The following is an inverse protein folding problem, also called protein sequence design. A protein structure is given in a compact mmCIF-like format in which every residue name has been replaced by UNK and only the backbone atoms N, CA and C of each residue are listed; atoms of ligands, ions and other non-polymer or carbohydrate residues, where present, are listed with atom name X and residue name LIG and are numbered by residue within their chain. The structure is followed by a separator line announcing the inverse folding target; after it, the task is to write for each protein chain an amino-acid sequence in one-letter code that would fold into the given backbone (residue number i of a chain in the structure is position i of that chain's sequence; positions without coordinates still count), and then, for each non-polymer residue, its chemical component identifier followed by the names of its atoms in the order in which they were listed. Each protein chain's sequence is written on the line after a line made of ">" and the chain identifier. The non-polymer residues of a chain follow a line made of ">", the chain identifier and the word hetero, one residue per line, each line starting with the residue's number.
data_IF_685429734139
#
_entry.id   IF_685429734139
#
_cell.length_a   1.000
_cell.length_b   1.000
_cell.length_c   1.000
_cell.angle_alpha   90.00
_cell.angle_beta   90.00
_cell.angle_gamma   90.00
#
_symmetry.space_group_name_H-M   'P 1'
#
loop_
_entity.id
_entity.type
_entity.pdbx_description
1 polymer ?
#
# COMPACT_ATOMS: atom_id res chain seq x y z
N UNK A 1 17.29 -20.31 27.18
CA UNK A 1 17.09 -20.66 25.44
C UNK A 1 17.58 -19.63 25.53
N UNK A 2 18.79 -19.59 24.33
CA UNK A 2 19.19 -18.45 23.56
C UNK A 2 18.83 -17.58 22.91
N UNK A 3 18.74 -16.32 22.97
CA UNK A 3 18.31 -15.11 22.30
C UNK A 3 18.04 -15.12 20.67
N UNK A 4 18.82 -15.77 19.92
CA UNK A 4 19.43 -16.20 18.85
C UNK A 4 18.68 -17.00 18.02
N UNK A 5 17.83 -17.94 18.27
CA UNK A 5 16.96 -18.81 18.24
C UNK A 5 15.04 -17.91 17.93
N UNK A 6 15.43 -17.61 18.57
CA UNK A 6 13.82 -16.19 18.21
C UNK A 6 13.57 -15.05 17.39
N UNK A 7 15.16 -14.39 17.44
CA UNK A 7 15.15 -13.47 16.42
C UNK A 7 14.30 -13.69 14.71
N UNK A 8 14.60 -14.44 14.39
CA UNK A 8 13.49 -14.57 12.67
C UNK A 8 12.45 -14.22 13.04
N UNK A 9 11.71 -15.05 13.81
CA UNK A 9 10.24 -15.01 14.15
C UNK A 9 9.91 -13.59 14.28
N UNK A 10 10.69 -13.01 15.71
CA UNK A 10 10.28 -11.32 15.88
C UNK A 10 10.43 -10.18 14.80
N UNK A 11 11.32 -10.93 13.96
CA UNK A 11 11.97 -10.02 12.51
C UNK A 11 10.68 -10.16 12.26
N UNK A 12 10.20 -11.65 11.13
CA UNK A 12 8.90 -11.62 10.64
C UNK A 12 7.75 -11.11 10.98
N UNK A 13 7.16 -11.44 12.43
CA UNK A 13 6.27 -10.14 13.10
C UNK A 13 6.16 -8.72 12.82
N UNK A 14 7.43 -8.50 13.12
CA UNK A 14 7.84 -6.86 12.99
C UNK A 14 7.28 -6.98 11.56
N UNK A 15 7.96 -7.44 10.66
CA UNK A 15 7.37 -7.02 8.94
C UNK A 15 5.68 -7.74 8.74
N UNK A 16 5.70 -8.48 8.93
CA UNK A 16 4.14 -8.73 9.34
C UNK A 16 2.90 -7.61 9.62
N UNK A 17 3.31 -7.26 10.63
CA UNK A 17 2.73 -6.06 11.28
C UNK A 17 3.04 -5.00 10.65
N UNK A 18 3.97 -4.32 10.24
CA UNK A 18 4.47 -3.44 9.27
C UNK A 18 3.70 -3.47 8.26
N UNK A 19 3.35 -4.77 7.44
CA UNK A 19 2.70 -5.29 6.08
C UNK A 19 0.86 -4.80 6.58
N UNK A 20 0.66 -4.79 7.77
CA UNK A 20 -0.39 -4.95 7.82
C UNK A 20 -0.79 -3.26 8.32
N UNK A 21 -0.55 -2.52 9.12
CA UNK A 21 -0.43 -1.47 9.23
C UNK A 21 -0.27 -0.41 8.20
N UNK A 22 0.55 -0.46 7.17
CA UNK A 22 0.70 0.13 6.19
C UNK A 22 -0.33 0.07 5.11
N UNK A 23 -0.85 -0.83 4.83
CA UNK A 23 -1.85 -1.72 4.35
C UNK A 23 -3.36 -1.12 4.97
N UNK A 24 -3.47 -0.96 6.40
CA UNK A 24 -4.49 -0.02 6.74
C UNK A 24 -4.35 1.43 6.17
N UNK A 25 -3.21 2.31 6.47
CA UNK A 25 -3.40 3.32 6.45
C UNK A 25 -3.15 3.82 4.97
N UNK A 26 -2.63 3.00 3.71
CA UNK A 26 -2.84 2.70 2.26
C UNK A 26 -4.07 2.99 2.13
N UNK A 27 -5.00 1.86 2.62
CA UNK A 27 -6.36 2.34 2.21
C UNK A 27 -6.82 3.42 3.17
N UNK A 28 -6.62 3.91 3.87
CA UNK A 28 -7.72 4.73 5.06
C UNK A 28 -7.38 6.29 4.02
N UNK A 29 -6.04 6.60 3.77
CA UNK A 29 -5.66 8.01 3.22
C UNK A 29 -6.02 7.62 1.82
N UNK A 30 -5.88 6.58 0.35
CA UNK A 30 -7.02 6.67 -0.46
C UNK A 30 -8.30 7.01 -0.63
N UNK A 31 -8.93 6.71 0.85
CA UNK A 31 -10.28 6.76 0.21
C UNK A 31 -10.73 8.04 1.12
N UNK A 32 -10.11 8.13 2.10
CA UNK A 32 -10.31 9.94 2.59
C UNK A 32 -10.07 10.62 1.11
N UNK A 33 -8.83 10.77 0.79
CA UNK A 33 -8.33 11.29 -0.24
C UNK A 33 -9.83 11.74 -1.26
N UNK A 34 -10.00 10.30 -1.60
CA UNK A 34 -11.22 10.14 -2.96
C UNK A 34 -12.80 10.50 -2.78
N UNK A 35 -12.93 10.20 -1.45
CA UNK A 35 -14.06 10.72 -0.40
C UNK A 35 -14.16 12.49 -0.83
N UNK A 36 -12.81 13.14 -0.43
CA UNK A 36 -12.75 14.07 -0.61
C UNK A 36 -12.94 14.93 -1.87
N UNK A 37 -12.53 14.45 -2.84
CA UNK A 37 -12.67 14.55 -4.30
C UNK A 37 -13.97 14.15 -4.64
N UNK A 38 -14.61 12.89 -4.27
CA UNK A 38 -16.30 13.41 -4.65
C UNK A 38 -16.99 14.23 -3.85
N UNK A 39 -16.84 14.31 -2.68
CA UNK A 39 -17.93 15.40 -2.21
C UNK A 39 -17.42 16.95 -2.65
N UNK A 40 -16.05 17.24 -3.20
CA UNK A 40 -15.88 18.73 -3.56
C UNK A 40 -16.49 18.77 -5.29
N UNK A 41 -16.66 17.61 -5.77
CA UNK A 41 -17.06 17.39 -6.70
C UNK A 41 -18.69 16.97 -7.38
N UNK A 42 -19.75 16.71 -6.24
CA UNK A 42 -20.79 16.13 -6.67
C UNK A 42 -20.38 15.23 -7.83
N UNK A 43 -19.84 14.65 -8.09
CA UNK A 43 -19.22 13.70 -9.14
C UNK A 43 -19.11 14.11 -10.69
N UNK A 44 -18.80 15.43 -10.67
CA UNK A 44 -18.28 16.15 -11.84
C UNK A 44 -16.93 15.53 -11.97
N UNK A 45 -16.21 15.90 -13.32
CA UNK A 45 -15.18 15.27 -13.68
C UNK A 45 -14.00 16.40 -12.22
N UNK A 46 -14.17 17.90 -12.28
CA UNK A 46 -13.95 18.99 -12.64
C UNK A 46 -14.20 19.62 -11.02
N UNK A 47 -15.40 19.62 -10.63
CA UNK A 47 -16.15 20.24 -9.43
C UNK A 47 -17.28 20.96 -9.73
N UNK A 48 -18.27 20.91 -8.35
CA UNK A 48 -19.38 21.62 -8.51
C UNK A 48 -18.93 23.04 -7.71
N UNK A 49 -18.52 24.38 -8.62
CA UNK A 49 -17.90 25.60 -8.04
C UNK A 49 -16.67 25.49 -8.47
N UNK A 50 -16.64 27.47 -8.73
CA UNK A 50 -15.17 28.14 -8.64
C UNK A 50 -14.63 28.87 -8.11
N UNK A 51 -13.58 29.35 -7.68
CA UNK A 51 -13.08 29.72 -6.74
C UNK A 51 -11.99 31.07 -7.14
N UNK A 52 -12.14 32.37 -6.46
CA UNK A 52 -11.88 33.14 -7.31
C UNK A 52 -10.35 32.76 -7.30
N UNK A 53 -9.65 33.46 -8.30
CA UNK A 53 -7.85 33.25 -8.30
C UNK A 53 -7.61 34.82 -9.18
N UNK A 54 -6.42 35.19 -8.26
CA UNK A 54 -5.79 35.79 -8.94
C UNK A 54 -5.20 35.83 -10.19
N UNK A 55 -4.82 34.51 -10.70
CA UNK A 55 -4.77 33.79 -12.15
C UNK A 55 -5.29 34.51 -12.79
N UNK A 56 -6.44 34.74 -12.67
CA UNK A 56 -7.19 35.13 -13.75
C UNK A 56 -7.96 36.78 -13.80
N UNK A 57 -6.80 38.08 -12.85
CA UNK A 57 -7.18 38.85 -12.66
C UNK A 57 -8.45 38.87 -11.70
N UNK A 58 -8.34 40.29 -11.10
CA UNK A 58 -9.62 40.56 -10.15
C UNK A 58 -10.96 40.14 -9.98
N UNK A 59 -11.59 39.62 -11.07
CA UNK A 59 -12.71 38.97 -11.18
C UNK A 59 -12.93 37.68 -11.84
N UNK A 60 -11.52 36.51 -11.77
CA UNK A 60 -11.20 35.37 -11.93
C UNK A 60 -11.53 34.32 -11.38
N UNK A 61 -12.17 33.31 -11.77
CA UNK A 61 -12.68 32.38 -11.26
C UNK A 61 -11.84 30.75 -12.02
N UNK A 62 -11.69 30.35 -11.47
CA UNK A 62 -10.92 28.77 -11.74
C UNK A 62 -11.40 27.61 -11.05
N UNK A 63 -11.98 26.62 -11.52
CA UNK A 63 -12.74 25.22 -10.52
C UNK A 63 -11.70 25.07 -10.15
N UNK A 64 -12.36 24.11 -8.70
CA UNK A 64 -11.45 23.22 -7.66
C UNK A 64 -10.13 22.02 -8.16
N UNK A 65 -10.70 21.26 -9.31
CA UNK A 65 -9.56 20.84 -10.39
C UNK A 65 -9.52 20.84 -11.81
N UNK A 66 -9.19 20.54 -11.92
CA UNK A 66 -8.35 20.68 -13.69
C UNK A 66 -9.08 19.84 -14.50
N UNK A 67 -9.12 20.26 -15.59
CA UNK A 67 -10.36 19.90 -16.79
C UNK A 67 -9.56 18.01 -17.07
N UNK A 68 -8.20 17.83 -16.87
CA UNK A 68 -7.64 16.83 -17.08
C UNK A 68 -6.72 15.97 -15.96
N UNK A 69 -7.64 15.07 -14.85
CA UNK A 69 -7.02 14.45 -13.82
C UNK A 69 -6.74 13.07 -14.72
N UNK A 70 -5.38 12.66 -14.12
CA UNK A 70 -5.26 11.33 -14.57
C UNK A 70 -6.32 10.48 -13.73
N UNK A 71 -6.38 9.41 -14.18
CA UNK A 71 -7.78 8.47 -13.71
C UNK A 71 -7.19 8.26 -11.96
N UNK A 72 -7.85 8.65 -11.16
CA UNK A 72 -7.98 8.76 -9.82
C UNK A 72 -6.92 6.92 -9.32
N UNK A 73 -5.58 7.36 -9.44
CA UNK A 73 -4.78 5.98 -9.12
C UNK A 73 -5.18 4.72 -7.76
N UNK A 74 -6.63 5.04 -7.78
CA UNK A 74 -7.31 4.36 -6.29
C UNK A 74 -7.20 2.45 -6.52
N UNK A 75 -7.60 2.45 -7.71
CA UNK A 75 -7.39 0.76 -8.00
C UNK A 75 -5.96 -0.14 -7.54
N UNK A 76 -5.35 0.62 -8.14
CA UNK A 76 -3.81 -0.51 -7.99
C UNK A 76 -3.72 -0.46 -6.43
N UNK A 77 -3.60 0.65 -5.87
CA UNK A 77 -3.04 0.59 -4.63
C UNK A 77 -3.98 0.20 -3.70
N UNK A 78 -5.21 0.10 -3.96
CA UNK A 78 -6.75 -0.65 -3.19
C UNK A 78 -6.24 -2.06 -2.82
N UNK A 79 -6.08 -2.53 -4.32
CA UNK A 79 -5.84 -3.82 -4.47
C UNK A 79 -4.35 -4.72 -4.16
N UNK A 80 -3.55 -3.68 -3.90
CA UNK A 80 -2.12 -3.96 -3.50
C UNK A 80 -2.40 -3.83 -1.86
N UNK A 81 -3.01 -3.22 -1.33
CA UNK A 81 -3.47 -2.77 0.19
C UNK A 81 -3.99 -4.19 0.89
N UNK A 82 -5.20 -4.26 0.15
CA UNK A 82 -6.02 -5.70 0.35
C UNK A 82 -5.68 -6.26 0.65
N UNK A 83 -4.41 -7.20 -0.30
CA UNK A 83 -3.46 -8.14 -0.78
C UNK A 83 -2.93 -8.14 0.68
N UNK A 84 -1.96 -6.74 0.39
CA UNK A 84 -1.35 -6.93 1.82
C UNK A 84 -1.77 -6.88 3.33
N UNK A 85 -3.26 -6.03 3.22
CA UNK A 85 -4.02 -6.52 4.76
C UNK A 85 -4.47 -7.94 5.07
N UNK A 86 -4.86 -9.17 3.83
CA UNK A 86 -5.15 -10.28 4.12
C UNK A 86 -3.76 -11.17 4.64
N UNK A 87 -3.14 -11.06 4.02
CA UNK A 87 -1.55 -11.59 4.27
C UNK A 87 -0.87 -10.83 5.02
N UNK A 88 -1.01 -10.02 5.27
CA UNK A 88 -0.21 -9.30 6.91
C UNK A 88 -0.76 -9.76 8.37
N UNK A 89 -2.22 -9.44 7.97
CA UNK A 89 -3.20 -10.54 9.02
C UNK A 89 -3.06 -12.06 9.36
N UNK A 90 -3.02 -12.84 8.74
CA UNK A 90 -2.94 -14.25 8.12
C UNK A 90 -1.59 -14.85 8.84
N UNK A 91 -0.38 -13.88 8.51
CA UNK A 91 0.98 -13.67 8.66
C UNK A 91 1.46 -13.30 10.53
N UNK A 92 0.51 -12.43 10.82
CA UNK A 92 0.72 -11.90 11.87
C UNK A 92 0.49 -13.06 12.90
N UNK A 93 -1.22 -13.59 12.73
CA UNK A 93 -1.72 -14.52 13.33
C UNK A 93 -1.26 -15.86 13.57
N UNK A 94 -0.44 -16.08 12.54
CA UNK A 94 0.36 -17.33 12.99
C UNK A 94 1.57 -17.77 13.47
N UNK A 95 1.96 -16.54 13.27
CA UNK A 95 3.85 -16.31 13.66
C UNK A 95 3.13 -15.74 15.38
N UNK A 96 2.31 -14.98 15.56
CA UNK A 96 1.91 -14.81 17.03
C UNK A 96 1.52 -15.83 18.14
N UNK A 97 0.68 -17.13 16.89
CA UNK A 97 0.07 -18.44 17.57
C UNK A 97 1.16 -19.11 18.05
N UNK A 98 2.16 -19.19 17.04
CA UNK A 98 3.49 -20.12 16.70
C UNK A 98 4.06 -20.11 18.39
N UNK A 99 4.41 -18.25 18.12
CA UNK A 99 5.62 -17.89 19.69
C UNK A 99 4.67 -18.18 20.78
N UNK A 100 3.16 -18.02 20.95
CA UNK A 100 2.51 -18.30 22.12
C UNK A 100 2.46 -20.11 22.32
N UNK A 101 2.27 -20.37 21.48
CA UNK A 101 1.68 -21.74 22.17
C UNK A 101 3.65 -22.98 21.62
N UNK A 102 4.48 -21.88 21.93
CA UNK A 102 5.99 -22.54 21.73
C UNK A 102 6.44 -23.33 21.27
N UNK A 103 5.58 -24.01 19.47
CA UNK A 103 5.44 -24.87 18.80
C UNK A 103 5.41 -24.35 17.72
N UNK A 104 6.66 -24.99 16.54
CA UNK A 104 6.42 -24.99 15.23
C UNK A 104 5.25 -25.45 14.77
N UNK A 105 4.33 -24.90 13.94
CA UNK A 105 3.74 -25.38 13.05
C UNK A 105 4.17 -26.29 12.42
N UNK A 106 3.73 -27.77 12.19
CA UNK A 106 3.91 -28.87 11.48
C UNK A 106 3.21 -28.29 10.35
N UNK A 107 3.45 -27.47 8.79
CA UNK A 107 2.94 -26.98 7.97
C UNK A 107 3.51 -28.55 6.78
N UNK A 108 1.89 -28.56 5.92
CA UNK A 108 2.19 -29.46 4.98
C UNK A 108 3.12 -28.88 3.97
N UNK A 109 4.18 -29.56 2.74
CA UNK A 109 5.10 -29.08 2.14
C UNK A 109 4.42 -28.04 1.07
N UNK A 110 3.43 -28.67 0.66
CA UNK A 110 2.30 -28.22 -0.09
C UNK A 110 1.75 -27.02 -0.06
N UNK A 111 1.56 -26.72 1.26
CA UNK A 111 0.97 -25.45 2.32
C UNK A 111 1.69 -24.50 2.28
N UNK A 112 3.16 -24.68 2.32
CA UNK A 112 4.13 -23.76 2.68
C UNK A 112 4.50 -23.62 1.20
N UNK A 113 4.94 -24.27 0.07
CA UNK A 113 4.88 -23.72 -1.42
C UNK A 113 3.78 -22.96 -1.48
N UNK A 114 2.44 -22.77 -1.16
CA UNK A 114 1.20 -22.37 -1.59
C UNK A 114 1.16 -20.99 -0.69
N UNK A 115 1.87 -20.81 0.49
CA UNK A 115 2.22 -19.81 1.00
C UNK A 115 3.07 -18.76 0.91
N UNK A 116 4.33 -19.28 0.56
CA UNK A 116 5.54 -18.10 -0.36
C UNK A 116 5.10 -18.00 -1.39
N UNK A 117 4.47 -18.89 -2.79
CA UNK A 117 3.69 -18.32 -3.79
C UNK A 117 2.48 -17.06 -3.28
N UNK A 118 1.84 -17.32 -2.62
CA UNK A 118 1.10 -16.30 -2.69
C UNK A 118 1.46 -14.92 -1.62
N UNK A 119 2.66 -15.00 -1.28
CA UNK A 119 3.50 -13.62 -0.71
C UNK A 119 4.45 -13.11 -1.93
N UNK A 120 4.77 -13.81 -2.70
CA UNK A 120 5.52 -13.58 -3.86
C UNK A 120 4.28 -13.09 -4.93
N UNK A 121 3.21 -13.33 -5.06
CA UNK A 121 2.36 -12.17 -5.67
C UNK A 121 1.90 -10.82 -5.32
N UNK A 122 1.96 -11.29 -3.90
CA UNK A 122 1.55 -9.80 -2.87
C UNK A 122 2.41 -8.87 -3.54
N UNK A 123 3.98 -9.52 -3.04
CA UNK A 123 5.23 -8.97 -3.69
C UNK A 123 4.79 -7.84 -4.84
N UNK A 124 4.52 -8.93 -5.94
CA UNK A 124 4.73 -8.52 -7.05
C UNK A 124 3.82 -7.81 -7.60
N UNK A 125 2.47 -7.46 -6.63
CA UNK A 125 1.45 -6.62 -7.09
C UNK A 125 1.84 -5.16 -6.48
N UNK A 126 2.53 -5.26 -4.83
CA UNK A 126 3.18 -4.45 -4.39
C UNK A 126 3.78 -3.36 -5.00
N UNK A 127 5.32 -4.07 -6.64
CA UNK A 127 5.54 -3.59 -6.89
C UNK A 127 5.36 -2.95 -8.11
N UNK A 128 4.24 -3.56 -9.02
CA UNK A 128 3.71 -3.07 -10.02
C UNK A 128 3.09 -1.69 -9.55
N UNK A 129 2.11 -1.97 -8.37
CA UNK A 129 1.36 -0.16 -7.70
C UNK A 129 2.48 0.63 -7.38
N UNK A 130 3.89 0.29 -7.04
CA UNK A 130 4.14 1.29 -6.49
C UNK A 130 5.32 1.31 -8.18
N UNK A 131 5.77 0.64 -9.04
CA UNK A 131 5.82 1.46 -10.55
C UNK A 131 5.05 2.47 -10.68
N UNK A 132 3.79 1.39 -11.33
CA UNK A 132 2.64 2.64 -11.96
C UNK A 132 2.00 3.63 -11.13
N UNK A 133 2.68 4.10 -9.50
CA UNK A 133 2.61 5.58 -8.78
C UNK A 133 3.27 6.21 -8.95
N UNK A 134 4.75 6.15 -9.06
CA UNK A 134 5.87 6.85 -9.23
C UNK A 134 6.09 7.16 -10.77
N UNK A 135 5.41 6.21 -11.88
CA UNK A 135 5.59 6.71 -13.71
C UNK A 135 4.32 7.68 -13.89
N UNK A 136 2.94 7.65 -12.92
CA UNK A 136 2.16 8.70 -13.06
C UNK A 136 2.27 9.80 -12.44
N UNK A 137 3.06 9.66 -11.33
CA UNK A 137 3.55 10.67 -10.47
C UNK A 137 4.56 11.78 -11.41
N UNK A 138 5.21 11.00 -11.85
CA UNK A 138 6.76 11.85 -12.87
C UNK A 138 5.86 11.89 -14.23
N UNK A 139 4.98 11.72 -14.83
CA UNK A 139 4.27 12.13 -16.25
C UNK A 139 3.39 13.57 -15.72
N UNK A 140 3.24 13.25 -14.72
CA UNK A 140 2.12 14.57 -14.24
C UNK A 140 2.56 15.41 -14.79
N UNK A 141 1.74 16.76 -15.24
CA UNK A 141 2.28 17.91 -15.27
C UNK A 141 2.02 19.04 -14.30
N UNK A 142 2.68 19.86 -14.52
CA UNK A 142 3.47 20.69 -13.13
C UNK A 142 2.36 22.08 -13.51
N UNK A 143 1.83 22.59 -12.46
CA UNK A 143 0.78 23.69 -12.35
C UNK A 143 1.85 25.36 -12.61
N UNK A 144 1.28 26.16 -13.63
CA UNK A 144 1.62 26.89 -14.91
C UNK A 144 0.87 28.29 -13.96
N UNK A 145 1.64 28.99 -13.21
CA UNK A 145 0.66 30.06 -12.72
C UNK A 145 0.63 31.63 -13.68
N UNK A 146 1.69 31.22 -14.56
CA UNK A 146 1.89 32.42 -15.47
C UNK A 146 0.81 31.75 -16.77
N UNK A 147 0.16 30.77 -16.91
CA UNK A 147 -0.84 30.23 -17.88
C UNK A 147 -2.12 30.87 -18.24
N UNK A 148 -2.03 31.31 -18.97
CA UNK A 148 -3.60 32.56 -19.80
C UNK A 148 -4.78 31.47 -19.55
N UNK A 149 -5.26 30.68 -18.62
CA UNK A 149 -6.64 29.86 -18.93
C UNK A 149 -7.64 30.80 -19.93
N UNK A 150 -8.14 30.36 -20.75
CA UNK A 150 -9.47 30.80 -21.70
C UNK A 150 -10.98 30.09 -21.87
N UNK A 151 -10.79 28.93 -20.31
CA UNK A 151 -11.87 28.47 -19.49
C UNK A 151 -11.78 28.27 -18.13
N UNK A 152 -12.99 28.43 -17.31
CA UNK A 152 -12.97 28.32 -16.15
C UNK A 152 -12.24 27.26 -15.15
N UNK A 153 -11.83 26.00 -16.15
CA UNK A 153 -11.46 24.77 -15.98
C UNK A 153 -9.75 25.13 -16.20
N UNK A 154 -8.81 24.32 -15.40
CA UNK A 154 -7.27 24.45 -16.17
C UNK A 154 -7.18 23.34 -16.99
N UNK A 155 -6.81 23.70 -18.19
CA UNK A 155 -6.89 23.06 -19.22
C UNK A 155 -5.20 22.45 -19.34
N UNK A 156 -4.18 23.12 -19.13
CA UNK A 156 -2.68 23.19 -19.23
C UNK A 156 -2.57 21.52 -19.05
N UNK A 157 -2.54 20.51 -19.52
CA UNK A 157 -1.73 19.36 -19.50
C UNK A 157 -2.77 18.73 -18.23
N UNK A 158 -2.23 17.16 -18.11
CA UNK A 158 -2.69 16.14 -17.55
C UNK A 158 -1.49 15.77 -16.11
N UNK A 159 -2.90 16.04 -14.97
CA UNK A 159 -2.73 16.03 -13.49
C UNK A 159 -3.09 14.88 -12.53
N UNK A 160 -2.16 14.31 -11.69
CA UNK A 160 -2.51 13.29 -10.61
C UNK A 160 -3.02 14.53 -9.94
N UNK A 161 -3.77 14.17 -8.75
CA UNK A 161 -4.44 14.28 -7.84
C UNK A 161 -3.03 15.03 -6.52
N UNK A 162 -2.55 14.16 -6.37
CA UNK A 162 -1.36 14.49 -5.96
C UNK A 162 -0.51 15.72 -6.23
N UNK A 163 -0.07 16.11 -7.60
CA UNK A 163 0.52 17.12 -8.09
C UNK A 163 -0.38 18.42 -7.99
N UNK A 164 -1.42 18.44 -8.19
CA UNK A 164 -2.36 19.43 -8.28
C UNK A 164 -3.01 19.79 -7.16
N UNK A 165 -3.34 18.87 -6.14
CA UNK A 165 -3.42 19.29 -4.74
C UNK A 165 -2.17 20.29 -3.98
N UNK A 166 -0.88 19.61 -4.40
CA UNK A 166 0.25 20.31 -3.97
C UNK A 166 0.55 21.59 -4.00
N UNK A 167 0.69 21.82 -5.62
CA UNK A 167 1.46 22.70 -5.97
C UNK A 167 -0.49 24.05 -6.51
N UNK A 168 -1.15 23.51 -6.82
CA UNK A 168 -2.27 24.72 -7.12
C UNK A 168 -2.85 25.63 -5.68
N UNK A 169 -2.61 24.63 -4.21
CA UNK A 169 -2.68 25.22 -3.19
C UNK A 169 -1.85 26.42 -2.63
N UNK A 170 -0.29 26.21 -3.13
CA UNK A 170 0.68 27.61 -3.41
C UNK A 170 0.72 28.62 -4.17
N UNK A 171 -0.08 28.70 -4.66
CA UNK A 171 -0.84 30.01 -5.55
C UNK A 171 -1.86 30.13 -5.91
N UNK A 172 -2.66 29.77 -5.27
CA UNK A 172 -4.11 30.28 -4.98
C UNK A 172 -4.85 29.88 -3.88
N UNK A 173 -4.61 31.03 -2.94
CA UNK A 173 -5.09 31.29 -1.37
C UNK A 173 -6.67 30.77 -1.63
N UNK A 174 -7.41 31.13 -2.49
CA UNK A 174 -8.94 30.04 -2.58
C UNK A 174 -8.69 28.61 -2.10
N UNK A 175 -7.95 28.39 -2.43
CA UNK A 175 -7.90 26.76 -2.78
C UNK A 175 -7.01 26.22 -0.85
N UNK A 176 -6.40 26.97 -0.43
CA UNK A 176 -5.56 27.27 0.92
C UNK A 176 -6.76 27.44 2.05
N UNK A 177 -7.38 28.23 1.57
CA UNK A 177 -8.04 28.79 2.63
C UNK A 177 -9.99 28.53 2.81
N UNK A 178 -9.84 27.41 1.81
CA UNK A 178 -11.09 26.60 1.80
C UNK A 178 -11.59 26.28 3.43
N UNK A 179 -12.72 26.14 3.42
CA UNK A 179 -13.66 25.96 4.75
C UNK A 179 -13.17 24.60 5.33
N UNK A 180 -12.65 23.96 4.63
CA UNK A 180 -11.98 22.44 5.35
C UNK A 180 -10.76 22.51 4.75
N UNK A 181 -10.06 22.95 4.11
CA UNK A 181 -8.67 22.86 3.65
C UNK A 181 -8.24 21.55 2.84
N UNK A 182 -9.69 21.62 1.69
CA UNK A 182 -9.49 20.19 1.43
C UNK A 182 -8.36 19.72 0.16
N UNK A 183 -7.83 20.87 -0.53
CA UNK A 183 -6.78 20.06 -1.33
C UNK A 183 -5.43 20.52 -0.49
N UNK A 184 -5.25 21.25 0.47
CA UNK A 184 -3.77 21.00 1.36
C UNK A 184 -3.84 19.42 1.94
N UNK A 185 -5.26 19.32 2.65
CA UNK A 185 -5.56 17.69 3.42
C UNK A 185 -5.61 16.82 1.84
N UNK A 186 -5.81 16.86 1.21
CA UNK A 186 -5.83 16.07 0.24
C UNK A 186 -3.72 15.93 -0.95
N UNK A 187 -3.68 17.08 -0.70
CA UNK A 187 -1.64 17.05 -0.59
C UNK A 187 -1.16 15.60 0.00
N UNK A 188 -0.94 16.72 1.45
CA UNK A 188 -0.85 15.39 2.32
C UNK A 188 -0.99 13.95 2.56
N UNK A 189 -2.30 13.54 2.26
CA UNK A 189 -2.84 12.48 1.90
C UNK A 189 -2.79 11.53 1.09
N UNK A 190 -2.42 12.13 -0.30
CA UNK A 190 -1.70 11.56 -1.66
C UNK A 190 -0.60 11.16 -1.08
N UNK A 191 0.46 12.55 -0.42
CA UNK A 191 1.66 12.30 -1.05
C UNK A 191 2.31 10.62 0.34
N UNK A 192 1.46 11.01 1.17
CA UNK A 192 1.51 9.92 2.28
C UNK A 192 1.27 8.21 1.74
N UNK A 193 0.19 8.78 0.97
CA UNK A 193 -0.17 7.11 0.17
C UNK A 193 0.76 6.89 -0.47
N UNK A 194 1.21 7.35 -1.65
CA UNK A 194 2.08 6.92 -2.28
C UNK A 194 3.77 6.67 -1.53
N UNK A 195 4.16 6.96 -0.23
CA UNK A 195 5.16 7.17 0.87
C UNK A 195 4.66 5.12 1.32
N UNK A 196 3.88 5.41 1.72
CA UNK A 196 2.70 3.93 2.04
C UNK A 196 3.10 2.60 1.14
N UNK A 197 2.67 3.02 -0.24
CA UNK A 197 3.04 2.02 -1.62
C UNK A 197 4.53 1.74 -1.51
N UNK A 198 5.31 2.40 -1.19
CA UNK A 198 6.89 1.82 -1.23
C UNK A 198 7.32 0.71 0.21
N UNK A 199 6.97 1.31 1.48
CA UNK A 199 6.78 1.16 2.77
C UNK A 199 6.22 -0.42 2.51
N UNK A 200 4.90 -0.48 1.83
CA UNK A 200 4.29 -1.42 1.42
C UNK A 200 4.98 -2.62 0.75
N UNK A 201 5.64 -2.31 -0.06
CA UNK A 201 6.67 -3.35 -1.10
C UNK A 201 7.87 -3.79 -0.06
N UNK A 202 8.63 -2.52 0.42
CA UNK A 202 9.45 -3.04 1.44
C UNK A 202 9.48 -4.17 2.54
N UNK A 203 7.94 -4.14 3.08
CA UNK A 203 7.89 -4.74 4.32
C UNK A 203 7.00 -6.13 4.01
N UNK A 204 6.42 -6.69 2.70
CA UNK A 204 6.59 -7.71 2.37
C UNK A 204 7.32 -8.47 1.30
N UNK A 205 8.60 -7.72 0.79
CA UNK A 205 9.61 -8.48 1.01
C UNK A 205 10.33 -8.81 1.88
N UNK A 206 10.50 -8.14 3.13
CA UNK A 206 11.35 -8.44 4.18
C UNK A 206 10.41 -9.50 4.54
N UNK A 207 9.03 -9.61 4.70
CA UNK A 207 8.10 -11.00 5.20
C UNK A 207 8.19 -12.25 4.32
N UNK A 208 8.72 -11.63 3.05
CA UNK A 208 8.89 -12.96 2.04
C UNK A 208 10.47 -13.86 2.29
N UNK A 209 11.04 -12.93 2.56
CA UNK A 209 12.46 -13.23 2.50
C UNK A 209 13.01 -13.94 4.23
N UNK A 210 12.50 -13.29 5.21
CA UNK A 210 12.51 -13.91 6.01
C UNK A 210 11.28 -15.01 6.71
N UNK A 211 10.24 -14.94 5.77
CA UNK A 211 9.79 -17.04 5.65
C UNK A 211 10.49 -17.73 4.93
N UNK A 212 11.13 -17.41 4.10
CA UNK A 212 12.13 -18.38 3.14
C UNK A 212 12.95 -18.44 4.11
N UNK A 213 13.48 -17.44 5.08
CA UNK A 213 14.86 -18.02 5.55
C UNK A 213 14.38 -19.01 6.87
N UNK A 214 13.64 -19.08 7.57
CA UNK A 214 12.76 -19.52 8.13
C UNK A 214 12.89 -21.41 7.48
N UNK A 215 12.36 -21.24 6.84
CA UNK A 215 12.02 -22.59 5.91
C UNK A 215 13.38 -23.66 5.74
N UNK A 216 14.54 -22.50 5.77
CA UNK A 216 16.02 -23.16 4.80
C UNK A 216 16.52 -23.64 6.23
N UNK A 217 16.84 -22.50 7.29
CA UNK A 217 17.43 -22.65 8.08
C UNK A 217 17.06 -22.70 9.41
N UNK A 218 16.05 -22.64 9.98
CA UNK A 218 15.89 -22.59 11.48
C UNK A 218 14.39 -22.91 11.77
N UNK A 219 13.31 -23.17 10.89
CA UNK A 219 12.02 -23.51 11.72
C UNK A 219 11.78 -23.62 12.79
N UNK A 220 11.56 -22.06 12.92
CA UNK A 220 11.11 -21.27 14.23
C UNK A 220 9.51 -21.13 14.24
N UNK A 221 8.88 -20.40 12.80
CA UNK A 221 7.86 -20.63 13.10
C UNK A 221 6.79 -21.94 11.79
N UNK A 222 7.60 -22.29 10.85
CA UNK A 222 7.53 -23.36 10.08
C UNK A 222 8.04 -24.37 9.88
N UNK A 223 7.87 -25.46 10.36
CA UNK A 223 8.36 -26.40 10.21
C UNK A 223 7.93 -27.98 8.98
N UNK A 224 8.87 -27.76 8.26
CA UNK A 224 8.91 -28.95 7.40
C UNK A 224 8.69 -30.56 8.12
N UNK A 225 7.28 -30.77 7.57
CA UNK A 225 6.75 -32.04 7.66
C UNK A 225 7.44 -33.46 7.37
N UNK A 226 8.66 -33.47 8.15
CA UNK A 226 9.25 -35.01 7.65
C UNK A 226 7.94 -35.98 7.22
N UNK A 227 8.02 -36.45 6.10
CA UNK A 227 7.78 -37.67 5.98
C UNK A 227 7.85 -38.77 6.64
N UNK A 228 7.66 -39.21 7.86
CA UNK A 228 7.85 -40.55 8.38
C UNK A 228 7.89 -41.55 7.26
N UNK A 229 9.59 -41.53 6.70
CA UNK A 229 9.24 -43.00 6.02
C UNK A 229 9.04 -43.71 7.11
N UNK A 230 7.84 -44.57 7.03
CA UNK A 230 7.45 -46.03 7.39
C UNK A 230 8.45 -47.24 6.76
N UNK A 231 9.64 -46.90 6.93
CA UNK A 231 10.51 -48.54 7.20
C UNK A 231 10.47 -49.10 8.24
N UNK A 232 8.85 -49.39 8.81
CA UNK A 232 8.91 -50.60 9.37
C UNK A 232 9.02 -51.36 8.89
N UNK A 233 9.94 -52.16 8.84
CA UNK A 233 10.74 -53.71 8.72
C UNK A 233 12.17 -54.18 9.38
N UNK A 234 12.02 -53.87 10.18
CA UNK A 234 12.65 -54.68 12.08
C UNK A 234 11.59 -55.64 12.34
N UNK A 235 11.93 -56.80 12.23
CA UNK A 235 11.09 -57.85 12.68
C UNK A 235 11.01 -58.72 13.86
N UNK A 236 9.71 -58.56 14.14
CA UNK A 236 10.05 -59.10 15.34
C UNK A 236 10.05 -60.38 15.87
N UNK A 237 11.38 -60.46 16.30
CA UNK A 237 11.73 -61.82 16.61
C UNK A 237 11.26 -62.36 17.82
N UNK A 238 10.19 -63.46 17.22
CA UNK A 238 9.93 -64.03 18.52
C UNK A 238 10.88 -65.62 18.29
N UNK A 239 11.52 -65.51 19.53
CA UNK A 239 12.06 -66.46 20.10
C UNK A 239 10.91 -67.04 21.74
N UNK A 240 10.84 -68.27 21.53
CA UNK A 240 10.42 -69.13 22.67
C UNK A 240 11.82 -69.73 23.36
#
# INVERSE_FOLDING_TARGET
>A
MPLSRKLPALLALSASVGVLLSSILALAFKMVSYTSYTQETNGSPTGAGTRSSPIKGSGGWINFYPEHLVPVTRAPLVVAASFGLVMGLAATCLIAWSLIKKRVLPIAVTHQIALLAVLAVNVLVATVTMIYMLVQHSRSAHFDPEYEMTTAYYDHGLFTLETWACESSQYVDAFRDSENHSLVQQCTTERASRGLAVALFFFCLALLGLLAWDLNRTQVVVAKKQRRTKNSWEDDEWGY
#
